data_IF_869582559457
#
_entry.id   IF_869582559457
#
_cell.length_a   1.000
_cell.length_b   1.000
_cell.length_c   1.000
_cell.angle_alpha   90.00
_cell.angle_beta   90.00
_cell.angle_gamma   90.00
#
_symmetry.space_group_name_H-M   'P 1'
#
loop_
_entity.id
_entity.type
_entity.pdbx_description
1 polymer ?
#
# COMPACT_ATOMS: atom_id res chain seq x y z
N UNK A 1 -39.18 33.21 -12.57
CA UNK A 1 -37.98 33.02 -13.93
C UNK A 1 -36.51 32.93 -12.69
N UNK A 2 -35.72 32.01 -12.65
CA UNK A 2 -34.51 32.43 -12.37
C UNK A 2 -33.78 32.78 -13.61
N UNK A 3 -33.17 34.10 -13.37
CA UNK A 3 -32.34 34.36 -14.33
C UNK A 3 -31.29 33.54 -14.35
N UNK A 4 -30.82 32.61 -15.37
CA UNK A 4 -29.75 31.58 -16.30
C UNK A 4 -28.43 32.26 -15.40
N UNK A 5 -27.95 32.27 -14.39
CA UNK A 5 -26.87 32.55 -13.88
C UNK A 5 -25.76 31.38 -14.59
N UNK A 6 -24.85 32.40 -15.70
CA UNK A 6 -24.09 31.75 -16.26
C UNK A 6 -22.78 31.09 -15.53
N UNK A 7 -23.07 29.71 -15.67
CA UNK A 7 -21.90 29.28 -14.53
C UNK A 7 -20.44 29.67 -14.78
N UNK A 8 -20.04 30.47 -14.00
CA UNK A 8 -18.64 30.82 -13.82
C UNK A 8 -17.27 29.89 -14.13
N UNK A 9 -16.85 29.48 -15.60
CA UNK A 9 -15.76 27.92 -15.01
C UNK A 9 -14.77 28.76 -15.18
N UNK A 10 -14.02 28.02 -14.31
CA UNK A 10 -12.82 28.05 -13.72
C UNK A 10 -11.75 28.41 -14.67
N UNK A 11 -10.49 28.83 -14.87
CA UNK A 11 -9.28 28.95 -15.53
C UNK A 11 -8.58 28.11 -15.01
N UNK A 12 -7.71 27.67 -15.70
CA UNK A 12 -6.53 26.43 -15.11
C UNK A 12 -5.06 27.58 -14.50
N UNK A 13 -5.42 28.98 -14.71
CA UNK A 13 -4.03 29.86 -13.92
C UNK A 13 -5.17 30.21 -12.46
N UNK A 14 -6.55 30.53 -12.31
CA UNK A 14 -6.78 30.85 -11.04
C UNK A 14 -6.59 29.26 -10.37
N UNK A 15 -7.41 27.96 -10.97
CA UNK A 15 -7.18 26.94 -10.14
C UNK A 15 -5.85 26.61 -9.79
N UNK A 16 -4.64 27.17 -10.35
CA UNK A 16 -2.99 26.46 -10.16
C UNK A 16 -2.82 28.27 -8.93
N UNK A 17 -3.12 29.31 -9.08
CA UNK A 17 -2.88 30.06 -8.02
C UNK A 17 -3.81 30.29 -6.52
N UNK A 18 -5.34 29.76 -6.75
CA UNK A 18 -5.75 29.12 -5.59
C UNK A 18 -5.45 27.75 -5.05
N UNK A 19 -4.66 26.81 -5.38
CA UNK A 19 -3.87 25.65 -5.03
C UNK A 19 -2.79 26.47 -4.05
N UNK A 20 -1.80 26.97 -4.86
CA UNK A 20 -0.76 27.67 -4.00
C UNK A 20 -0.85 28.37 -3.19
N UNK A 21 -2.17 29.19 -3.07
CA UNK A 21 -2.25 29.97 -1.92
C UNK A 21 -3.39 29.17 -0.57
N UNK A 22 -4.10 27.90 -1.09
CA UNK A 22 -4.36 27.29 0.31
C UNK A 22 -3.31 26.18 1.15
N UNK A 23 -2.36 25.89 -0.09
CA UNK A 23 -1.37 25.15 0.43
C UNK A 23 -0.52 26.02 1.09
N UNK A 24 -0.52 27.75 1.04
CA UNK A 24 0.76 28.43 1.75
C UNK A 24 -0.53 28.79 2.82
N UNK A 25 -1.67 29.13 3.27
CA UNK A 25 -2.38 29.30 3.78
C UNK A 25 -1.74 27.83 5.10
N UNK A 26 -2.40 27.00 4.58
CA UNK A 26 -2.23 25.83 5.94
C UNK A 26 -1.05 25.44 5.69
N UNK A 27 0.14 25.42 5.56
CA UNK A 27 1.76 25.38 5.80
C UNK A 27 1.31 26.31 6.77
N UNK A 28 1.51 27.77 6.46
CA UNK A 28 1.87 28.66 7.65
C UNK A 28 0.84 28.59 8.71
N UNK A 29 -0.44 28.10 8.93
CA UNK A 29 -1.42 28.07 9.76
C UNK A 29 -0.62 26.77 10.70
N UNK A 30 0.12 25.82 9.69
CA UNK A 30 0.74 24.71 10.78
C UNK A 30 2.14 24.91 10.89
N UNK A 31 2.72 25.82 11.07
CA UNK A 31 3.94 26.04 11.44
C UNK A 31 4.05 25.30 13.01
N UNK A 32 4.77 24.23 13.35
CA UNK A 32 5.17 24.07 14.50
C UNK A 32 3.59 22.75 15.39
N UNK A 33 2.43 23.06 14.94
CA UNK A 33 1.37 22.63 14.88
C UNK A 33 1.55 20.84 14.29
N UNK A 34 0.89 19.73 15.70
CA UNK A 34 0.27 18.48 15.33
C UNK A 34 -0.39 18.41 14.10
N UNK A 35 -0.30 17.23 13.64
CA UNK A 35 -1.26 16.81 12.00
C UNK A 35 -2.48 17.00 12.57
N UNK A 36 -2.93 16.72 13.47
CA UNK A 36 -4.72 16.49 13.97
C UNK A 36 -4.92 18.16 13.90
N UNK A 37 -4.07 18.93 14.67
CA UNK A 37 -4.44 20.63 14.36
C UNK A 37 -4.31 21.21 13.23
N UNK A 38 -3.37 20.61 12.25
CA UNK A 38 -3.55 20.83 10.78
C UNK A 38 -4.66 20.17 10.37
N UNK A 39 -5.01 19.36 10.88
CA UNK A 39 -6.82 18.64 9.96
C UNK A 39 -7.50 19.71 10.42
N UNK A 40 -8.08 20.06 11.97
CA UNK A 40 -8.80 20.63 11.69
C UNK A 40 -9.10 22.22 11.13
N UNK A 41 -7.92 22.26 11.09
CA UNK A 41 -7.95 24.13 10.33
C UNK A 41 -8.51 23.76 8.98
N UNK A 42 -7.92 22.46 7.84
CA UNK A 42 -8.63 22.39 7.36
C UNK A 42 -9.83 22.42 7.49
N UNK A 43 -10.73 21.82 8.10
CA UNK A 43 -12.32 21.33 8.51
C UNK A 43 -13.13 22.84 8.88
N UNK A 44 -12.57 23.71 9.76
CA UNK A 44 -13.11 24.80 9.86
C UNK A 44 -13.32 25.81 8.79
N UNK A 45 -11.61 25.74 7.73
CA UNK A 45 -11.78 26.24 6.38
C UNK A 45 -12.96 25.80 5.51
N UNK A 46 -13.20 24.26 5.43
CA UNK A 46 -14.03 23.99 4.97
C UNK A 46 -15.77 24.55 5.16
N UNK A 47 -15.63 24.50 6.19
CA UNK A 47 -17.09 24.84 6.71
C UNK A 47 -17.73 26.15 6.38
N UNK A 48 -16.25 27.02 6.72
CA UNK A 48 -16.66 28.70 6.16
C UNK A 48 -17.03 28.77 4.71
N UNK A 49 -16.21 28.18 3.91
CA UNK A 49 -16.94 28.32 2.31
C UNK A 49 -18.02 27.32 2.15
N UNK A 50 -18.29 26.27 2.80
CA UNK A 50 -19.21 25.42 2.47
C UNK A 50 -20.55 26.03 1.88
N UNK A 51 -21.16 27.13 2.52
CA UNK A 51 -22.37 27.97 1.69
C UNK A 51 -22.24 28.83 1.15
N UNK A 52 -20.92 29.09 0.49
CA UNK A 52 -20.99 30.13 -0.78
C UNK A 52 -21.29 29.62 -1.86
N UNK A 53 -22.26 30.96 -2.22
CA UNK A 53 -22.44 30.68 -4.19
C UNK A 53 -21.63 31.67 -4.80
N UNK A 54 -20.47 32.32 -4.27
CA UNK A 54 -19.51 32.87 -4.83
C UNK A 54 -18.51 31.97 -5.68
N UNK A 55 -18.33 31.94 -6.66
CA UNK A 55 -17.35 30.53 -7.46
C UNK A 55 -15.97 30.81 -7.12
N UNK A 56 -15.49 32.08 -6.46
CA UNK A 56 -14.09 31.77 -5.89
C UNK A 56 -14.20 31.00 -4.70
N UNK A 57 -14.74 31.08 -3.66
CA UNK A 57 -15.24 30.21 -2.12
C UNK A 57 -15.53 28.74 -2.67
N UNK A 58 -16.23 28.76 -3.69
CA UNK A 58 -17.09 27.00 -4.13
C UNK A 58 -14.92 26.19 -4.41
N UNK A 59 -14.52 27.35 -5.18
CA UNK A 59 -13.32 26.62 -5.44
C UNK A 59 -12.19 26.59 -4.56
N UNK A 60 -12.04 27.35 -3.38
CA UNK A 60 -11.26 27.08 -2.53
C UNK A 60 -11.89 25.80 -1.71
N UNK A 61 -13.15 25.84 -1.09
CA UNK A 61 -13.82 24.37 -0.64
C UNK A 61 -13.37 23.21 -1.12
N UNK A 62 -13.11 23.23 -2.70
CA UNK A 62 -13.17 21.59 -3.27
C UNK A 62 -11.56 21.73 -2.93
N UNK A 63 -10.74 22.83 -3.07
CA UNK A 63 -9.26 22.51 -2.69
C UNK A 63 -9.11 22.05 -1.43
N UNK A 64 -9.64 23.21 -0.18
CA UNK A 64 -9.85 22.26 1.14
C UNK A 64 -10.09 20.75 1.10
N UNK A 65 -11.33 20.44 0.30
CA UNK A 65 -11.80 19.27 0.70
C UNK A 65 -10.99 17.98 0.05
N UNK A 66 -10.01 18.59 -1.00
CA UNK A 66 -9.04 17.39 -1.41
C UNK A 66 -8.24 17.22 -0.45
N UNK A 67 -7.91 18.75 0.17
CA UNK A 67 -6.45 18.79 1.29
C UNK A 67 -6.48 17.58 2.59
N UNK A 68 -7.99 17.93 2.59
CA UNK A 68 -8.42 16.67 4.04
C UNK A 68 -8.68 15.61 3.52
N UNK A 69 -9.29 14.81 2.18
CA UNK A 69 -8.80 13.44 1.69
C UNK A 69 -7.41 12.81 1.86
N UNK A 70 -6.66 14.19 1.22
CA UNK A 70 -4.82 13.89 1.48
C UNK A 70 -4.20 13.55 2.64
N UNK A 71 -4.88 14.48 3.69
CA UNK A 71 -4.73 14.39 5.01
C UNK A 71 -5.11 13.40 5.71
N UNK A 72 -5.95 12.89 5.55
CA UNK A 72 -6.77 11.30 5.61
C UNK A 72 -5.71 10.20 5.09
N UNK A 73 -5.34 10.02 3.52
CA UNK A 73 -4.64 9.47 3.03
C UNK A 73 -3.50 8.97 3.83
N UNK A 74 -2.72 10.27 4.51
CA UNK A 74 -1.39 10.35 4.95
C UNK A 74 -1.27 9.80 6.69
N UNK A 75 -2.55 10.13 7.40
CA UNK A 75 -2.65 9.68 8.54
C UNK A 75 -3.38 9.24 9.81
N UNK A 76 -4.23 8.45 8.68
CA UNK A 76 -5.58 8.23 9.12
C UNK A 76 -6.33 9.69 9.54
N UNK A 77 -7.80 9.21 10.57
CA UNK A 77 -8.40 10.63 11.16
C UNK A 77 -9.66 11.06 10.80
N UNK A 78 -10.49 10.03 9.53
CA UNK A 78 -11.68 10.03 8.78
C UNK A 78 -12.44 8.88 9.09
N UNK A 79 -13.20 8.60 9.55
CA UNK A 79 -14.49 7.30 9.27
C UNK A 79 -14.47 7.29 8.21
N UNK A 80 -15.00 6.18 7.56
CA UNK A 80 -15.45 6.17 6.07
C UNK A 80 -16.69 6.77 5.43
N UNK A 81 -17.66 7.24 6.47
CA UNK A 81 -18.66 7.92 6.18
C UNK A 81 -18.00 9.13 5.97
N UNK A 82 -17.27 9.93 6.89
CA UNK A 82 -16.80 11.44 6.60
C UNK A 82 -15.83 11.32 5.05
N UNK A 83 -15.30 10.27 4.75
CA UNK A 83 -14.32 10.20 3.89
C UNK A 83 -15.56 10.54 2.19
N UNK A 84 -16.61 9.48 2.40
CA UNK A 84 -17.38 9.47 1.44
C UNK A 84 -18.36 10.65 1.47
N UNK A 85 -18.57 11.52 2.67
CA UNK A 85 -19.23 12.51 2.46
C UNK A 85 -18.10 14.23 1.85
N UNK A 86 -16.76 13.71 2.09
CA UNK A 86 -16.01 15.15 1.88
C UNK A 86 -15.90 14.40 0.23
N UNK A 87 -15.67 13.38 -0.44
CA UNK A 87 -15.89 13.00 -1.75
C UNK A 87 -17.45 13.83 -2.35
N UNK A 88 -18.23 13.53 -1.78
CA UNK A 88 -19.56 13.66 -2.37
C UNK A 88 -19.37 15.21 -2.46
N UNK A 89 -19.32 16.18 -1.57
CA UNK A 89 -18.58 17.22 -1.41
C UNK A 89 -17.94 17.77 -2.40
N UNK A 90 -16.89 17.77 -2.82
CA UNK A 90 -15.89 17.71 -3.67
C UNK A 90 -16.37 17.33 -5.21
N UNK A 91 -17.08 16.47 -5.25
CA UNK A 91 -17.41 16.16 -6.68
C UNK A 91 -18.80 17.28 -6.61
N UNK A 92 -19.92 17.41 -6.08
CA UNK A 92 -20.70 18.46 -6.23
C UNK A 92 -20.26 19.85 -6.75
N UNK A 93 -19.25 19.90 -5.60
CA UNK A 93 -18.52 21.41 -6.22
C UNK A 93 -18.07 21.67 -7.80
N UNK A 94 -17.40 20.66 -8.24
CA UNK A 94 -17.22 20.24 -9.62
C UNK A 94 -18.62 20.51 -10.59
N UNK A 95 -19.29 19.65 -10.18
CA UNK A 95 -20.65 20.16 -11.00
C UNK A 95 -21.22 21.53 -10.70
N UNK A 96 -21.45 21.86 -9.63
CA UNK A 96 -22.15 23.40 -9.38
C UNK A 96 -21.20 24.29 -10.54
N UNK A 97 -20.06 24.09 -10.09
CA UNK A 97 -19.20 25.17 -11.34
C UNK A 97 -19.47 24.48 -12.40
N UNK A 98 -20.00 24.10 -13.35
CA UNK A 98 -20.42 23.52 -14.51
C UNK A 98 -19.08 22.90 -14.99
N UNK A 99 -18.31 22.44 -14.03
CA UNK A 99 -17.54 21.18 -14.66
C UNK A 99 -17.77 19.60 -15.35
N UNK A 100 -18.27 19.69 -16.96
CA UNK A 100 -18.70 18.46 -17.41
C UNK A 100 -17.12 17.43 -17.52
N UNK A 101 -17.01 16.11 -16.58
CA UNK A 101 -16.58 15.41 -16.68
C UNK A 101 -16.19 15.07 -18.41
N UNK A 102 -14.99 14.33 -18.92
CA UNK A 102 -14.58 14.22 -19.92
C UNK A 102 -14.08 15.77 -21.09
N UNK A 103 -15.55 16.36 -21.05
CA UNK A 103 -15.67 17.38 -21.73
C UNK A 103 -15.16 19.07 -21.50
N UNK A 104 -14.84 19.35 -20.39
CA UNK A 104 -14.52 20.57 -19.74
C UNK A 104 -12.96 20.53 -20.16
N UNK A 105 -12.49 21.70 -20.12
CA UNK A 105 -10.79 21.42 -20.57
C UNK A 105 -10.33 21.35 -18.54
N UNK A 106 -11.33 21.58 -17.72
CA UNK A 106 -10.32 21.21 -16.15
C UNK A 106 -10.82 19.96 -15.86
N UNK A 107 -11.51 18.93 -16.52
CA UNK A 107 -12.00 18.09 -16.55
C UNK A 107 -10.66 16.70 -15.45
N UNK A 108 -9.49 17.15 -15.84
CA UNK A 108 -8.74 16.60 -14.86
C UNK A 108 -8.65 16.76 -13.26
N UNK A 109 -9.46 17.72 -12.54
CA UNK A 109 -10.06 17.92 -11.47
C UNK A 109 -10.83 16.66 -11.00
N UNK A 110 -11.55 16.33 -12.08
CA UNK A 110 -12.50 14.77 -11.64
C UNK A 110 -11.20 13.93 -11.83
N UNK A 111 -10.06 14.09 -12.58
CA UNK A 111 -9.48 12.21 -12.72
C UNK A 111 -8.78 12.91 -10.81
N UNK A 112 -7.95 13.86 -10.24
CA UNK A 112 -7.27 14.05 -9.30
C UNK A 112 -8.14 13.43 -7.85
N UNK A 113 -9.80 13.65 -8.33
CA UNK A 113 -10.46 13.41 -7.19
C UNK A 113 -10.43 11.82 -7.27
N UNK A 114 -11.15 11.48 -8.13
CA UNK A 114 -11.12 9.90 -8.23
C UNK A 114 -9.50 9.80 -7.71
N UNK A 115 -8.85 9.89 -8.43
CA UNK A 115 -7.49 9.32 -8.14
C UNK A 115 -6.71 9.34 -6.26
N UNK A 116 -7.40 10.36 -5.93
CA UNK A 116 -7.16 10.40 -4.28
C UNK A 116 -7.86 9.24 -4.01
N UNK A 117 -9.28 9.19 -4.15
CA UNK A 117 -10.44 7.96 -3.32
C UNK A 117 -9.71 6.94 -3.55
N UNK A 118 -9.24 6.07 -4.80
CA UNK A 118 -8.62 5.59 -5.21
C UNK A 118 -7.59 4.94 -4.68
N UNK A 119 -6.56 5.98 -3.90
CA UNK A 119 -5.55 5.61 -3.07
C UNK A 119 -5.87 5.50 -1.59
N UNK A 120 -7.56 6.05 -1.11
CA UNK A 120 -7.92 5.83 0.07
C UNK A 120 -8.25 4.06 0.10
N UNK A 121 -8.83 4.01 -0.73
CA UNK A 121 -9.54 2.36 -0.50
C UNK A 121 -8.43 1.11 -0.98
N UNK A 122 -7.38 1.82 -1.24
CA UNK A 122 -6.33 0.53 -1.95
C UNK A 122 -5.15 0.29 -0.55
N UNK A 123 -5.46 2.12 0.58
CA UNK A 123 -5.00 1.85 1.48
C UNK A 123 -5.73 1.22 2.83
N UNK A 124 -7.13 1.10 2.78
CA UNK A 124 -7.90 0.67 3.56
C UNK A 124 -8.41 -0.89 3.21
N UNK A 125 -7.78 -1.74 2.22
CA UNK A 125 -7.53 -2.55 1.76
C UNK A 125 -8.74 -3.33 0.73
N UNK A 126 -9.77 -1.99 0.41
CA UNK A 126 -10.52 -2.28 -0.58
C UNK A 126 -9.87 -2.26 -2.32
N UNK A 127 -9.41 -3.06 -2.28
CA UNK A 127 -8.85 -3.13 -3.96
C UNK A 127 -9.75 -2.99 -4.88
N UNK A 128 -11.11 -3.12 -5.30
CA UNK A 128 -11.69 -3.68 -6.29
C UNK A 128 -12.30 -2.03 -6.05
N UNK A 129 -12.47 -1.56 -5.58
CA UNK A 129 -12.83 -0.15 -5.12
C UNK A 129 -12.17 0.83 -5.60
N UNK A 130 -11.13 0.86 -4.96
CA UNK A 130 -9.63 1.26 -5.72
C UNK A 130 -9.38 1.54 -7.34
N UNK A 131 -9.79 -0.06 -7.79
CA UNK A 131 -9.89 0.17 -9.27
C UNK A 131 -10.06 0.58 -10.21
N UNK A 132 -11.51 0.45 -9.33
CA UNK A 132 -12.88 1.54 -10.10
C UNK A 132 -13.05 3.00 -10.09
N UNK A 133 -12.56 3.22 -9.03
CA UNK A 133 -11.60 4.75 -8.53
C UNK A 133 -10.97 5.25 -9.72
N UNK A 134 -9.64 4.48 -9.67
CA UNK A 134 -8.62 4.91 -10.82
C UNK A 134 -9.47 4.73 -12.10
N UNK A 135 -9.66 3.80 -12.58
CA UNK A 135 -10.69 3.63 -13.86
C UNK A 135 -11.61 4.88 -14.45
N UNK A 136 -12.10 4.95 -13.25
CA UNK A 136 -13.31 6.26 -13.31
C UNK A 136 -12.38 8.02 -13.22
N UNK A 137 -11.42 7.59 -12.83
CA UNK A 137 -9.97 8.94 -13.21
C UNK A 137 -10.01 9.18 -14.55
N UNK A 138 -9.46 7.75 -15.43
CA UNK A 138 -9.08 8.03 -16.23
C UNK A 138 -10.51 8.40 -17.29
N UNK A 139 -11.50 8.07 -17.13
CA UNK A 139 -12.70 7.84 -18.03
C UNK A 139 -13.19 9.54 -17.39
N UNK A 140 -13.26 9.91 -16.61
CA UNK A 140 -13.74 11.53 -16.30
C UNK A 140 -13.00 12.56 -16.50
N UNK A 141 -11.71 12.50 -16.68
CA UNK A 141 -10.32 13.14 -17.22
C UNK A 141 -10.46 13.21 -18.51
N UNK A 142 -10.65 12.87 -19.41
CA UNK A 142 -10.67 12.25 -20.91
C UNK A 142 -8.97 12.47 -21.38
N UNK A 143 -8.39 13.64 -22.40
CA UNK A 143 -7.24 13.51 -22.81
C UNK A 143 -6.50 14.16 -21.84
N UNK A 144 -7.05 14.71 -20.63
CA UNK A 144 -6.18 15.21 -19.64
C UNK A 144 -5.78 14.90 -18.34
N UNK A 145 -5.28 13.32 -18.56
CA UNK A 145 -5.03 12.75 -16.72
C UNK A 145 -3.99 13.25 -16.77
N UNK A 146 -4.10 13.44 -14.96
CA UNK A 146 -3.47 14.57 -14.39
C UNK A 146 -1.89 14.26 -13.86
N UNK A 147 -1.89 13.27 -14.29
CA UNK A 147 -0.44 12.51 -14.10
C UNK A 147 0.74 11.86 -14.88
N UNK A 148 -0.72 11.84 -16.04
CA UNK A 148 0.39 11.53 -17.57
C UNK A 148 0.13 9.52 -17.68
N UNK A 149 -0.07 8.90 -18.79
CA UNK A 149 -0.25 7.56 -18.57
C UNK A 149 0.66 6.76 -18.06
N UNK A 150 1.87 7.14 -18.24
CA UNK A 150 3.11 6.12 -17.28
C UNK A 150 2.41 6.28 -15.52
N UNK A 151 2.09 7.05 -14.69
CA UNK A 151 1.56 7.10 -13.39
C UNK A 151 0.49 6.25 -13.52
N UNK A 152 -0.28 6.55 -14.44
CA UNK A 152 -1.74 5.25 -14.62
C UNK A 152 -1.21 4.12 -14.37
N UNK A 153 -0.78 3.35 -15.30
CA UNK A 153 0.23 2.35 -15.53
C UNK A 153 0.92 1.45 -14.84
N UNK A 154 1.92 2.73 -13.73
CA UNK A 154 2.27 2.07 -12.32
C UNK A 154 1.55 1.91 -11.55
N UNK A 155 0.21 2.59 -11.25
CA UNK A 155 -0.49 2.77 -10.38
C UNK A 155 -1.68 1.22 -10.91
N UNK A 156 -2.01 0.69 -11.90
CA UNK A 156 -2.43 -0.49 -12.14
C UNK A 156 -1.81 -1.55 -12.09
N UNK A 157 -0.61 -1.27 -12.53
CA UNK A 157 0.32 -2.47 -11.81
C UNK A 157 0.38 -2.77 -10.49
N UNK A 158 0.33 -1.69 -9.65
CA UNK A 158 0.81 -2.14 -7.54
C UNK A 158 -0.60 -2.69 -8.06
N UNK A 159 -2.01 -2.84 -8.27
CA UNK A 159 -3.38 -2.77 -7.92
C UNK A 159 -2.99 -4.58 -8.93
N UNK A 160 -2.62 -4.31 -9.57
CA UNK A 160 -2.81 -6.25 -10.21
C UNK A 160 -2.10 -6.43 -9.60
N UNK A 161 -0.57 -6.77 -9.06
CA UNK A 161 -0.18 -7.37 -8.00
C UNK A 161 -0.55 -7.47 -6.64
N UNK A 162 -1.50 -6.34 -5.93
CA UNK A 162 -2.17 -6.80 -4.59
C UNK A 162 -3.69 -7.33 -5.19
N UNK A 163 -4.35 -7.79 -6.37
CA UNK A 163 -4.71 -9.15 -6.46
C UNK A 163 -4.44 -10.57 -7.12
N UNK A 164 -3.07 -10.81 -6.67
CA UNK A 164 -2.61 -11.40 -6.58
C UNK A 164 -2.83 -12.10 -8.82
N UNK A 165 -2.64 -10.78 -9.48
CA UNK A 165 -2.67 -11.11 -11.00
C UNK A 165 -0.89 -10.63 -11.68
N UNK A 166 0.02 -11.02 -11.44
CA UNK A 166 1.25 -10.73 -11.47
C UNK A 166 1.61 -10.24 -13.07
N UNK A 167 1.16 -11.15 -14.00
CA UNK A 167 1.46 -11.27 -15.48
C UNK A 167 0.53 -9.93 -15.60
N UNK A 168 -0.49 -9.22 -15.75
CA UNK A 168 -1.07 -8.40 -15.59
C UNK A 168 -0.53 -6.58 -15.11
N UNK A 169 0.43 -7.30 -13.59
CA UNK A 169 1.51 -6.01 -12.85
C UNK A 169 2.53 -6.22 -14.01
N UNK A 170 3.23 -7.38 -14.28
CA UNK A 170 4.33 -6.67 -15.41
C UNK A 170 3.85 -6.12 -16.81
N UNK A 171 2.75 -6.45 -17.95
CA UNK A 171 1.93 -5.73 -18.51
C UNK A 171 2.04 -4.19 -18.28
N UNK A 172 2.06 -3.64 -17.06
CA UNK A 172 0.91 -2.51 -16.72
C UNK A 172 2.38 -1.77 -16.26
N UNK A 173 3.79 -2.34 -15.63
CA UNK A 173 5.01 -1.74 -15.33
C UNK A 173 5.46 -1.83 -16.50
N UNK A 174 5.38 -2.28 -17.71
CA UNK A 174 6.38 -2.67 -18.22
C UNK A 174 5.85 -1.50 -19.63
N UNK A 175 4.45 -1.12 -19.47
CA UNK A 175 3.70 -0.01 -20.23
C UNK A 175 4.04 1.15 -19.52
N UNK A 176 4.28 1.30 -18.17
CA UNK A 176 4.55 2.66 -17.62
C UNK A 176 6.03 3.05 -17.79
N UNK A 177 6.97 2.31 -17.89
CA UNK A 177 8.17 2.61 -18.40
C UNK A 177 8.09 2.81 -20.26
N UNK A 178 7.27 2.18 -20.74
CA UNK A 178 7.40 2.89 -22.11
C UNK A 178 6.83 4.15 -22.75
N UNK A 179 5.80 4.23 -21.55
CA UNK A 179 5.47 6.06 -21.46
C UNK A 179 6.31 6.81 -20.85
N UNK A 180 7.74 6.42 -21.16
CA UNK A 180 8.70 7.90 -20.58
C UNK A 180 8.80 7.69 -19.00
N UNK A 181 8.34 7.37 -17.90
CA UNK A 181 7.92 7.54 -16.79
C UNK A 181 9.91 7.67 -16.34
N UNK A 182 10.16 9.04 -15.57
CA UNK A 182 11.64 9.24 -15.00
C UNK A 182 11.37 9.57 -13.47
N UNK A 183 13.09 9.48 -13.38
CA UNK A 183 13.20 9.35 -11.85
C UNK A 183 12.66 8.46 -10.63
N UNK A 184 12.09 9.09 -9.91
CA UNK A 184 11.81 8.30 -9.04
C UNK A 184 10.42 7.41 -9.17
N UNK A 185 9.72 7.94 -10.06
CA UNK A 185 8.52 6.84 -11.01
C UNK A 185 9.67 5.74 -11.72
N UNK A 186 10.73 5.30 -12.35
CA UNK A 186 10.89 4.97 -13.14
C UNK A 186 11.74 3.94 -12.15
N UNK A 187 12.16 3.94 -11.10
CA UNK A 187 12.91 3.21 -10.01
C UNK A 187 11.69 2.34 -9.12
N UNK A 188 10.45 3.07 -8.68
CA UNK A 188 9.22 2.43 -8.47
C UNK A 188 8.48 1.32 -9.67
N UNK A 189 8.32 1.74 -11.08
CA UNK A 189 7.89 0.67 -11.59
C UNK A 189 8.97 -0.26 -12.24
N UNK A 190 10.56 -0.30 -12.18
CA UNK A 190 11.64 -1.51 -12.20
C UNK A 190 11.65 -2.15 -10.86
N UNK A 191 11.33 -1.73 -9.56
CA UNK A 191 11.51 -2.54 -8.51
C UNK A 191 9.88 -3.40 -8.73
N UNK A 192 8.58 -2.85 -8.98
CA UNK A 192 7.83 -3.53 -9.05
C UNK A 192 7.84 -4.54 -10.19
N UNK A 193 8.32 -4.23 -11.30
CA UNK A 193 8.90 -5.75 -12.28
C UNK A 193 9.21 -6.22 -11.54
N UNK A 194 10.90 -5.97 -10.97
CA UNK A 194 11.47 -7.42 -10.07
C UNK A 194 10.49 -8.11 -9.42
N UNK A 195 9.71 -7.49 -8.64
CA UNK A 195 8.54 -7.97 -7.35
C UNK A 195 7.65 -8.75 -8.29
N UNK A 196 7.49 -8.49 -9.25
CA UNK A 196 6.50 -8.97 -9.67
C UNK A 196 6.66 -10.61 -10.88
N UNK A 197 7.89 -10.16 -11.57
CA UNK A 197 8.63 -11.34 -12.35
C UNK A 197 8.54 -12.45 -10.77
N UNK A 198 9.72 -12.42 -9.92
CA UNK A 198 9.78 -12.91 -8.61
C UNK A 198 8.62 -13.73 -8.27
N UNK A 199 7.78 -12.87 -7.94
CA UNK A 199 6.63 -13.71 -7.45
C UNK A 199 5.61 -14.48 -8.30
N UNK A 200 5.75 -14.35 -9.82
CA UNK A 200 5.67 -15.24 -10.87
C UNK A 200 6.12 -16.06 -11.18
N UNK A 201 7.37 -16.33 -10.43
CA UNK A 201 8.67 -17.41 -10.22
C UNK A 201 9.26 -17.44 -11.88
N UNK A 202 9.65 -16.10 -11.90
CA UNK A 202 9.98 -16.06 -13.52
C UNK A 202 11.66 -15.43 -12.94
N UNK A 203 12.09 -16.23 -12.08
CA UNK A 203 13.35 -15.68 -11.37
C UNK A 203 14.58 -14.91 -12.32
N UNK A 204 14.85 -15.34 -13.80
CA UNK A 204 15.60 -14.89 -14.46
C UNK A 204 15.41 -13.84 -14.60
N UNK A 205 13.97 -13.37 -14.88
CA UNK A 205 13.39 -11.75 -15.34
C UNK A 205 13.68 -10.85 -14.53
N UNK A 206 13.48 -11.43 -13.64
CA UNK A 206 13.20 -10.59 -11.70
C UNK A 206 15.17 -10.20 -11.90
N UNK A 207 16.02 -11.13 -11.75
CA UNK A 207 17.69 -10.81 -12.21
C UNK A 207 18.03 -10.12 -12.70
N UNK A 208 17.36 -10.14 -14.15
CA UNK A 208 17.84 -8.86 -14.97
C UNK A 208 17.49 -7.68 -14.95
N UNK A 209 16.08 -7.29 -14.76
CA UNK A 209 15.73 -6.15 -13.97
C UNK A 209 16.55 -5.67 -12.97
N UNK A 210 16.83 -6.28 -11.55
CA UNK A 210 17.54 -5.66 -10.78
C UNK A 210 18.63 -5.50 -10.89
N UNK A 211 19.45 -6.15 -12.05
CA UNK A 211 21.00 -5.63 -12.76
C UNK A 211 20.79 -4.49 -13.60
N UNK A 212 19.88 -4.71 -14.38
CA UNK A 212 19.76 -3.32 -15.61
C UNK A 212 19.45 -2.05 -14.70
N UNK A 213 18.92 -2.25 -13.51
CA UNK A 213 18.06 -0.89 -12.59
C UNK A 213 19.48 -0.34 -12.15
N UNK A 214 19.98 -2.07 -11.46
CA UNK A 214 21.81 -0.96 -10.83
C UNK A 214 22.52 -0.61 -11.89
N UNK A 215 22.74 -0.75 -12.65
CA UNK A 215 23.68 -0.06 -14.01
C UNK A 215 22.85 1.60 -14.64
N UNK A 216 21.82 1.95 -13.66
CA UNK A 216 21.33 3.16 -14.47
C UNK A 216 22.24 4.66 -13.23
N UNK A 217 22.50 5.47 -13.67
CA UNK A 217 23.37 6.44 -13.03
C UNK A 217 21.82 7.28 -12.19
N UNK A 218 22.59 7.74 -10.87
CA UNK A 218 22.09 8.75 -10.16
C UNK A 218 20.56 7.81 -9.31
N UNK A 219 20.81 6.41 -9.26
CA UNK A 219 20.10 5.38 -7.97
C UNK A 219 20.09 6.55 -6.72
N UNK A 220 18.61 6.83 -6.02
CA UNK A 220 18.53 7.63 -4.78
C UNK A 220 18.86 5.74 -3.85
N UNK A 221 19.88 5.94 -2.84
CA UNK A 221 20.34 4.98 -1.70
C UNK A 221 18.69 4.39 -1.09
N UNK A 222 17.84 4.78 -1.15
CA UNK A 222 16.53 4.35 -0.58
C UNK A 222 16.30 3.29 -1.65
N UNK A 223 16.37 3.61 -3.51
CA UNK A 223 16.03 2.67 -3.87
C UNK A 223 17.13 1.47 -4.05
N UNK A 224 17.87 1.45 -3.85
CA UNK A 224 19.20 0.77 -4.09
C UNK A 224 19.00 -0.15 -2.66
N UNK A 225 18.63 0.40 -1.28
CA UNK A 225 18.02 -0.74 -0.57
C UNK A 225 17.42 -0.97 -0.73
N UNK A 226 15.96 -0.94 -1.32
CA UNK A 226 15.04 -1.67 -1.97
C UNK A 226 15.36 -2.71 -3.11
N UNK A 227 16.16 -2.46 -3.62
CA UNK A 227 16.93 -3.41 -4.50
C UNK A 227 17.90 -4.70 -4.18
N UNK A 228 18.69 -3.99 -3.14
CA UNK A 228 19.86 -5.13 -2.37
C UNK A 228 18.36 -5.83 -1.30
N UNK A 229 17.61 -5.65 -0.78
CA UNK A 229 16.14 -6.27 -0.08
C UNK A 229 15.37 -7.56 -1.48
N UNK A 230 15.25 -6.67 -2.83
CA UNK A 230 14.33 -7.53 -3.79
C UNK A 230 15.26 -9.11 -3.90
N UNK A 231 16.58 -8.36 -4.10
CA UNK A 231 17.65 -9.52 -4.19
C UNK A 231 17.84 -10.62 -3.66
N UNK A 232 18.27 -10.04 -2.38
CA UNK A 232 17.98 -11.17 -1.28
C UNK A 232 16.71 -11.96 -0.60
N UNK A 233 15.41 -11.21 -1.52
CA UNK A 233 14.40 -12.19 -1.29
C UNK A 233 14.69 -13.27 -2.85
N UNK A 234 14.99 -12.58 -3.84
CA UNK A 234 15.69 -13.75 -5.01
C UNK A 234 15.96 -15.11 -4.38
N UNK A 235 17.30 -14.48 -3.72
CA UNK A 235 18.19 -15.71 -3.22
C UNK A 235 17.74 -16.95 -2.25
N UNK A 236 16.64 -16.35 -1.22
CA UNK A 236 16.17 -17.49 -0.65
C UNK A 236 15.35 -18.01 -1.43
N UNK A 237 14.41 -17.96 -2.36
CA UNK A 237 13.73 -18.00 -3.41
C UNK A 237 14.87 -19.87 -3.92
N UNK A 238 15.75 -19.72 -4.20
CA UNK A 238 16.80 -20.43 -4.86
C UNK A 238 17.44 -21.08 -3.94
N UNK A 239 17.54 -21.12 -2.55
CA UNK A 239 18.17 -21.63 -1.97
C UNK A 239 17.86 -21.71 -0.44
N UNK A 240 16.44 -21.56 -0.05
CA UNK A 240 15.74 -21.57 1.03
C UNK A 240 16.54 -21.45 1.92
N UNK A 241 17.44 -20.44 2.34
CA UNK A 241 18.02 -19.79 3.19
C UNK A 241 18.07 -18.13 3.36
N UNK A 242 17.61 -18.38 5.09
CA UNK A 242 17.02 -16.50 5.13
C UNK A 242 18.43 -15.85 6.11
N UNK A 243 19.61 -16.53 5.54
CA UNK A 243 20.61 -15.60 6.15
C UNK A 243 20.90 -14.68 5.49
N UNK A 244 20.67 -14.54 4.33
CA UNK A 244 21.21 -12.87 3.57
C UNK A 244 20.18 -11.55 4.37
N UNK A 245 19.27 -12.23 4.13
CA UNK A 245 17.64 -11.32 4.99
C UNK A 245 18.33 -10.88 6.05
N UNK A 246 19.13 -11.74 7.42
CA UNK A 246 19.08 -11.39 8.27
C UNK A 246 19.88 -10.35 8.52
N UNK A 247 21.04 -10.97 7.84
CA UNK A 247 22.30 -10.19 7.83
C UNK A 247 22.17 -8.78 7.46
N UNK A 248 21.19 -8.52 5.95
CA UNK A 248 20.84 -7.04 6.26
C UNK A 248 20.15 -6.51 7.53
N UNK A 249 19.27 -6.72 8.27
CA UNK A 249 18.54 -6.29 9.40
C UNK A 249 18.96 -6.51 10.61
N UNK A 250 20.49 -6.97 10.89
CA UNK A 250 21.41 -6.82 11.62
C UNK A 250 22.06 -5.42 12.11
N UNK A 251 21.94 -4.95 13.54
CA UNK A 251 22.53 -3.71 13.75
C UNK A 251 23.74 -3.20 13.56
N UNK A 252 23.63 -1.67 12.86
CA UNK A 252 24.69 -1.02 11.99
C UNK A 252 24.95 -1.68 10.78
N UNK A 253 23.65 -2.31 10.49
CA UNK A 253 23.02 -2.81 8.98
C UNK A 253 22.44 -1.53 7.59
N UNK A 254 22.26 -1.99 6.75
CA UNK A 254 21.91 -0.57 6.08
C UNK A 254 19.69 -1.11 6.31
N UNK A 255 19.60 -2.13 6.73
CA UNK A 255 18.10 -2.46 6.34
C UNK A 255 17.67 -2.33 7.75
N UNK A 256 18.58 -2.32 9.09
CA UNK A 256 17.87 -2.07 10.54
C UNK A 256 16.95 -1.19 10.84
N UNK A 257 16.05 -1.21 10.14
CA UNK A 257 14.87 -0.11 9.65
C UNK A 257 13.66 -1.33 10.02
N UNK A 258 12.67 -0.42 10.94
CA UNK A 258 11.45 -1.26 11.33
C UNK A 258 10.69 -2.14 10.28
N UNK A 259 10.31 -1.71 9.16
CA UNK A 259 9.64 -2.14 7.98
C UNK A 259 10.39 -3.17 7.38
N UNK A 260 12.01 -3.69 7.21
CA UNK A 260 12.20 -4.85 7.25
C UNK A 260 12.83 -5.60 8.05
N UNK A 261 12.59 -5.18 9.58
CA UNK A 261 12.87 -6.34 10.14
C UNK A 261 11.81 -6.89 10.55
N UNK A 262 10.44 -6.13 10.34
CA UNK A 262 9.40 -7.15 10.97
C UNK A 262 8.86 -7.75 9.03
N UNK A 263 9.05 -7.43 8.57
CA UNK A 263 9.22 -8.48 7.05
C UNK A 263 10.53 -9.67 7.44
N UNK A 264 11.65 -9.57 7.57
CA UNK A 264 12.52 -10.60 8.12
C UNK A 264 11.99 -11.59 9.26
N UNK A 265 11.50 -10.88 10.32
CA UNK A 265 10.31 -11.68 11.44
C UNK A 265 9.32 -12.51 11.06
N UNK A 266 8.62 -11.95 9.87
CA UNK A 266 7.63 -13.26 8.67
C UNK A 266 8.39 -14.06 8.36
N UNK A 267 9.32 -13.61 7.75
CA UNK A 267 10.04 -14.89 6.91
C UNK A 267 10.31 -15.81 8.00
N UNK A 268 11.09 -15.13 9.16
CA UNK A 268 11.94 -16.40 9.92
C UNK A 268 10.86 -17.30 10.68
N UNK A 269 9.35 -16.61 10.58
CA UNK A 269 8.24 -17.37 11.34
C UNK A 269 7.59 -18.02 10.15
N UNK A 270 7.62 -18.12 9.07
CA UNK A 270 6.67 -18.79 8.13
C UNK A 270 7.94 -19.89 7.47
N UNK A 271 9.20 -20.00 7.96
CA UNK A 271 10.39 -20.85 7.68
C UNK A 271 9.74 -22.42 8.53
N UNK A 272 9.92 -23.37 7.94
CA UNK A 272 9.37 -24.46 8.47
C UNK A 272 10.79 -24.84 9.92
N UNK A 273 12.20 -24.42 9.80
CA UNK A 273 12.94 -24.11 10.73
C UNK A 273 12.58 -23.33 11.70
N UNK A 274 12.77 -23.49 13.36
CA UNK A 274 12.31 -22.13 14.28
C UNK A 274 13.84 -21.46 15.18
N UNK A 275 15.18 -22.42 13.92
CA UNK A 275 16.02 -21.63 14.37
C UNK A 275 16.44 -20.14 14.46
N UNK A 276 15.53 -19.47 13.10
CA UNK A 276 15.54 -18.24 12.69
C UNK A 276 14.65 -17.25 13.56
N UNK A 277 13.93 -17.84 14.34
CA UNK A 277 13.41 -17.20 15.23
C UNK A 277 14.06 -16.72 16.61
N UNK A 278 15.46 -17.35 16.72
CA UNK A 278 16.29 -17.29 17.83
C UNK A 278 17.30 -16.16 17.22
N UNK A 279 17.43 -15.99 16.08
CA UNK A 279 18.55 -14.71 15.64
C UNK A 279 17.85 -13.62 15.79
N UNK A 280 16.77 -13.13 15.55
CA UNK A 280 16.33 -12.07 15.38
C UNK A 280 16.02 -11.25 16.56
N UNK A 281 15.84 -9.71 16.63
CA UNK A 281 15.37 -9.27 17.49
C UNK A 281 14.16 -9.22 17.85
N UNK A 282 13.87 -9.24 19.60
CA UNK A 282 12.48 -9.19 19.98
C UNK A 282 11.65 -7.75 19.02
N UNK A 283 10.39 -7.72 19.07
CA UNK A 283 10.00 -7.00 18.47
C UNK A 283 9.23 -5.95 20.01
N UNK A 284 9.11 -6.38 20.98
CA UNK A 284 8.92 -6.07 22.40
C UNK A 284 9.35 -4.65 22.55
N UNK A 285 10.75 -5.16 22.87
CA UNK A 285 11.95 -4.28 23.40
C UNK A 285 12.70 -3.22 21.89
N UNK A 286 12.32 -3.47 20.96
CA UNK A 286 12.22 -2.54 19.49
C UNK A 286 11.70 -1.43 19.86
N UNK A 287 10.20 -1.30 20.18
CA UNK A 287 9.37 -0.21 20.16
C UNK A 287 9.17 0.61 21.21
N UNK A 288 10.54 0.36 22.08
CA UNK A 288 11.36 1.28 23.08
C UNK A 288 12.88 1.61 23.27
N UNK A 289 12.79 1.44 21.93
CA UNK A 289 14.39 1.93 21.73
C UNK A 289 14.75 3.10 21.22
N UNK A 290 15.75 4.20 21.42
CA UNK A 290 15.69 5.64 20.92
C UNK A 290 16.53 5.40 19.41
N UNK A 291 15.92 5.86 18.63
CA UNK A 291 15.95 5.99 17.25
C UNK A 291 15.38 4.97 16.22
N UNK A 292 14.62 4.16 16.82
CA UNK A 292 13.52 3.38 15.73
C UNK A 292 12.33 4.06 16.17
N UNK A 293 11.93 4.76 14.89
CA UNK A 293 10.75 5.14 14.75
C UNK A 293 9.56 4.50 14.40
N UNK A 294 8.53 3.82 15.42
CA UNK A 294 7.62 2.74 14.90
C UNK A 294 6.23 3.10 15.42
N UNK A 295 5.36 3.74 14.09
CA UNK A 295 4.41 4.11 13.84
C UNK A 295 3.73 2.59 14.59
N UNK A 296 3.14 2.65 15.86
CA UNK A 296 2.17 1.57 16.22
C UNK A 296 0.74 1.59 15.70
N UNK A 297 0.08 2.49 14.86
CA UNK A 297 -1.31 2.26 14.03
C UNK A 297 -0.63 1.27 12.55
N UNK A 298 0.41 1.35 12.62
CA UNK A 298 1.14 0.30 11.16
C UNK A 298 0.47 -1.17 11.44
N UNK A 299 -0.45 -1.44 11.07
CA UNK A 299 -0.83 -2.95 10.32
C UNK A 299 -0.24 -3.94 10.71
N UNK A 300 1.00 -3.56 10.36
CA UNK A 300 2.28 -4.41 9.90
C UNK A 300 3.23 -5.06 11.46
N UNK A 301 3.42 -3.92 11.69
CA UNK A 301 4.03 -3.70 12.92
C UNK A 301 2.85 -4.77 13.86
N UNK A 302 1.89 -4.71 14.36
CA UNK A 302 0.40 -5.00 14.60
C UNK A 302 0.82 -6.23 14.60
N UNK A 303 0.51 -6.94 13.61
CA UNK A 303 0.86 -8.24 13.12
C UNK A 303 1.86 -9.08 13.70
N UNK A 304 3.52 -8.48 13.62
CA UNK A 304 4.18 -8.92 14.21
C UNK A 304 4.21 -8.80 15.46
N UNK A 305 3.93 -7.96 16.51
CA UNK A 305 3.54 -8.09 17.80
C UNK A 305 3.24 -9.05 18.10
N UNK A 306 1.85 -9.19 18.14
CA UNK A 306 0.94 -9.94 18.16
C UNK A 306 1.42 -11.81 17.83
N UNK A 307 1.88 -11.86 16.80
CA UNK A 307 2.47 -13.03 16.58
C UNK A 307 4.00 -13.34 17.21
N UNK A 308 4.60 -12.00 17.83
CA UNK A 308 5.59 -12.66 18.84
C UNK A 308 4.98 -12.53 20.14
N UNK A 309 3.93 -12.51 20.31
CA UNK A 309 2.75 -12.78 21.81
C UNK A 309 2.57 -14.17 21.59
N UNK A 310 2.41 -14.39 20.24
CA UNK A 310 1.08 -16.02 20.51
C UNK A 310 2.62 -16.93 20.46
N UNK A 311 4.07 -16.52 20.45
CA UNK A 311 4.81 -17.81 21.15
C UNK A 311 5.00 -17.82 22.82
N UNK A 312 4.88 -16.81 23.12
CA UNK A 312 4.87 -16.66 24.44
C UNK A 312 4.33 -17.86 25.37
N UNK A 313 4.93 -18.32 26.23
CA UNK A 313 4.02 -19.45 26.73
C UNK A 313 3.39 -19.22 28.05
N UNK A 314 3.89 -18.14 28.25
CA UNK A 314 3.06 -17.27 29.63
C UNK A 314 1.67 -17.12 29.59
N UNK A 315 1.41 -16.57 28.40
CA UNK A 315 0.20 -16.17 27.98
C UNK A 315 -1.11 -17.49 27.75
N UNK A 316 -1.72 -17.78 28.36
CA UNK A 316 -2.86 -18.60 27.94
C UNK A 316 -3.21 -18.65 26.61
N UNK A 317 -3.31 -20.01 26.21
CA UNK A 317 -3.52 -20.03 24.46
C UNK A 317 -4.63 -20.05 24.13
N UNK A 318 -5.77 -19.88 24.87
CA UNK A 318 -7.21 -18.90 24.38
C UNK A 318 -6.78 -18.20 23.97
N UNK A 319 -6.89 -16.96 25.29
CA UNK A 319 -5.88 -15.38 24.75
C UNK A 319 -5.04 -15.18 23.51
N UNK A 320 -4.12 -15.76 23.22
CA UNK A 320 -3.10 -15.76 22.34
C UNK A 320 -3.64 -16.10 20.91
N UNK A 321 -5.04 -17.13 20.66
CA UNK A 321 -5.43 -17.89 19.62
C UNK A 321 -6.33 -16.91 19.59
N UNK A 322 -7.02 -15.97 20.13
CA UNK A 322 -7.99 -14.76 20.47
C UNK A 322 -7.70 -13.58 19.64
N UNK A 323 -6.36 -13.25 20.28
CA UNK A 323 -5.49 -12.21 19.31
C UNK A 323 -4.95 -12.42 18.51
N UNK A 324 -4.74 -13.75 17.62
CA UNK A 324 -4.39 -14.06 16.74
C UNK A 324 -5.40 -14.01 15.46
N UNK A 325 -6.21 -14.43 15.73
CA UNK A 325 -7.99 -14.63 15.15
C UNK A 325 -8.25 -13.18 14.82
N UNK A 326 -8.57 -12.14 15.91
CA UNK A 326 -8.44 -10.73 15.92
C UNK A 326 -7.72 -10.17 14.86
N UNK A 327 -6.40 -10.25 14.86
CA UNK A 327 -5.58 -9.63 13.62
C UNK A 327 -5.91 -10.03 12.73
N UNK A 328 -6.05 -11.52 12.12
CA UNK A 328 -6.23 -12.62 10.78
C UNK A 328 -7.38 -11.48 9.69
N UNK A 329 -8.38 -11.26 10.65
CA UNK A 329 -9.34 -10.19 10.09
C UNK A 329 -9.03 -9.29 8.69
N UNK A 330 -7.93 -8.74 9.28
CA UNK A 330 -7.53 -7.87 8.98
C UNK A 330 -6.18 -7.99 7.71
N UNK A 331 -5.72 -9.09 7.38
CA UNK A 331 -4.43 -9.34 6.64
C UNK A 331 -4.79 -8.94 5.25
N UNK A 332 -6.28 -9.31 4.39
CA UNK A 332 -6.27 -8.25 3.23
C UNK A 332 -6.34 -6.98 2.78
N UNK A 333 -5.81 -6.42 4.35
CA UNK A 333 -5.67 -4.76 4.35
C UNK A 333 -4.12 -4.64 3.95
N UNK A 334 -3.35 -5.50 3.99
CA UNK A 334 -1.78 -4.90 3.74
C UNK A 334 -1.77 -4.69 2.73
N UNK A 335 -1.61 -3.86 2.29
CA UNK A 335 -1.56 -2.99 1.03
C UNK A 335 -0.06 -3.84 -0.29
N UNK A 336 0.97 -4.47 0.78
CA UNK A 336 2.06 -5.46 0.04
C UNK A 336 1.76 -6.66 -0.06
N UNK A 337 1.32 -7.44 -0.95
CA UNK A 337 1.23 -9.04 -1.39
C UNK A 337 2.14 -10.08 -0.67
N UNK A 338 3.28 -9.50 -0.97
CA UNK A 338 4.37 -10.48 0.11
C UNK A 338 3.72 -9.73 0.91
N UNK A 339 3.97 -9.30 1.78
CA UNK A 339 3.35 -8.90 3.52
C UNK A 339 2.28 -9.55 3.99
N UNK A 340 1.26 -9.41 3.13
CA UNK A 340 0.09 -10.71 3.41
C UNK A 340 0.22 -12.32 2.77
N UNK A 341 1.16 -12.57 2.34
CA UNK A 341 1.30 -14.08 2.44
C UNK A 341 2.08 -14.38 3.22
N UNK A 342 3.33 -13.77 3.36
CA UNK A 342 3.96 -13.97 4.55
C UNK A 342 3.46 -13.99 6.31
N UNK A 343 2.38 -13.32 6.39
CA UNK A 343 0.96 -13.64 7.32
C UNK A 343 0.90 -14.38 7.36
N UNK A 344 -0.05 -14.91 6.44
CA UNK A 344 -0.47 -16.07 6.00
C UNK A 344 0.23 -17.53 6.12
N UNK A 345 1.23 -17.92 5.72
CA UNK A 345 2.12 -18.48 6.16
C UNK A 345 2.63 -18.58 7.59
N UNK A 346 3.15 -17.70 8.03
CA UNK A 346 3.54 -17.57 9.15
C UNK A 346 2.11 -17.85 10.67
N UNK A 347 1.05 -17.71 10.22
CA UNK A 347 0.32 -18.18 10.62
C UNK A 347 -0.28 -19.41 10.69
N UNK A 348 0.16 -20.38 9.20
CA UNK A 348 -0.31 -21.87 9.17
C UNK A 348 0.74 -22.34 10.19
N UNK A 349 2.06 -21.74 9.75
CA UNK A 349 3.17 -22.63 10.66
C UNK A 349 2.79 -22.43 12.40
N UNK A 350 2.36 -21.32 12.80
CA UNK A 350 1.97 -21.16 14.56
C UNK A 350 1.04 -22.25 14.54
N UNK A 351 -0.32 -22.54 13.87
CA UNK A 351 -1.44 -23.00 14.50
C UNK A 351 -0.56 -24.52 13.74
N UNK A 352 -0.03 -24.89 12.98
CA UNK A 352 0.47 -26.03 12.89
C UNK A 352 1.70 -26.69 14.35
N UNK A 353 2.15 -25.79 14.75
CA UNK A 353 3.39 -25.55 16.08
C UNK A 353 2.12 -26.24 17.26
N UNK A 354 1.06 -25.87 17.30
CA UNK A 354 0.27 -25.82 18.20
C UNK A 354 -0.80 -26.78 17.99
N UNK A 355 -0.68 -27.28 16.89
CA UNK A 355 -1.68 -28.79 17.00
C UNK A 355 -2.86 -28.29 16.05
N UNK A 356 -3.44 -26.95 15.40
CA UNK A 356 -4.51 -26.84 15.11
C UNK A 356 -4.34 -26.78 13.74
N UNK A 357 -4.44 -28.26 13.38
CA UNK A 357 -4.91 -28.83 12.19
C UNK A 357 -5.72 -28.19 10.81
N UNK A 358 -7.13 -28.20 11.55
CA UNK A 358 -8.18 -27.22 11.00
C UNK A 358 -8.10 -25.63 10.48
N UNK A 359 -7.55 -24.76 11.57
CA UNK A 359 -6.77 -23.16 11.37
C UNK A 359 -5.63 -23.42 10.31
N UNK A 360 -4.96 -24.01 10.75
CA UNK A 360 -3.28 -23.97 10.02
C UNK A 360 -3.77 -24.66 8.33
N UNK A 361 -4.63 -25.32 8.24
CA UNK A 361 -5.26 -25.95 6.69
C UNK A 361 -5.95 -24.65 6.07
N UNK A 362 -6.80 -23.87 7.07
CA UNK A 362 -7.05 -22.65 6.31
C UNK A 362 -6.29 -21.38 5.99
N UNK A 363 -5.19 -21.29 6.70
CA UNK A 363 -4.25 -20.73 7.10
C UNK A 363 -3.16 -20.61 5.69
N UNK A 364 -3.10 -21.88 5.19
CA UNK A 364 -2.58 -22.30 4.17
C UNK A 364 -3.42 -22.26 3.17
N UNK A 365 -4.10 -22.21 2.82
CA UNK A 365 -5.27 -22.33 1.56
C UNK A 365 -5.33 -20.73 1.20
N UNK A 366 -5.24 -20.37 1.96
CA UNK A 366 -5.07 -18.58 1.63
C UNK A 366 -3.75 -18.39 0.82
N UNK A 367 -2.72 -18.59 1.60
CA UNK A 367 -1.66 -18.59 1.32
C UNK A 367 -1.29 -19.30 -0.18
N UNK A 368 -1.55 -20.37 -0.35
CA UNK A 368 -1.76 -21.29 -1.96
C UNK A 368 -2.75 -21.22 -2.99
N UNK A 369 -3.60 -20.37 -2.47
CA UNK A 369 -4.71 -19.54 -3.64
C UNK A 369 -4.05 -18.08 -4.03
N UNK A 370 -3.46 -17.35 -3.06
CA UNK A 370 -2.41 -16.54 -3.34
C UNK A 370 -1.50 -16.34 -4.46
N UNK A 371 -0.46 -17.35 -3.84
CA UNK A 371 0.55 -18.22 -4.78
C UNK A 371 -0.05 -18.65 -5.99
N UNK A 372 -0.60 -19.45 -6.15
CA UNK A 372 -1.30 -19.91 -7.85
C UNK A 372 -1.98 -18.42 -8.90
N UNK A 373 -2.46 -17.87 -7.85
CA UNK A 373 -3.13 -16.53 -8.38
C UNK A 373 -1.71 -15.73 -9.21
N UNK A 374 -0.46 -15.45 -8.23
CA UNK A 374 0.24 -14.74 -8.27
C UNK A 374 1.31 -15.96 -9.78
N UNK A 375 1.22 -16.79 -9.58
CA UNK A 375 2.46 -17.88 -10.87
C UNK A 375 1.12 -18.43 -12.27
N UNK A 376 -0.23 -17.88 -11.90
CA UNK A 376 -1.14 -17.88 -13.32
C UNK A 376 -0.92 -19.90 -13.07
N UNK A 377 -1.38 -19.87 -11.81
CA UNK A 377 -1.97 -21.70 -11.34
C UNK A 377 -0.91 -22.66 -11.43
N UNK A 378 0.73 -21.87 -11.48
CA UNK A 378 1.90 -22.80 -11.82
C UNK A 378 2.16 -23.19 -10.54
N UNK A 379 2.37 -22.53 -9.79
CA UNK A 379 2.94 -22.76 -8.13
C UNK A 379 1.94 -22.41 -7.21
N UNK A 380 2.18 -23.23 -6.40
CA UNK A 380 1.05 -23.34 -5.12
C UNK A 380 2.32 -22.92 -3.81
N UNK A 381 3.64 -22.87 -4.49
CA UNK A 381 4.59 -21.58 -3.23
C UNK A 381 5.35 -20.60 -3.79
N UNK A 382 5.07 -19.47 -3.81
CA UNK A 382 5.61 -18.91 -4.32
C UNK A 382 6.80 -17.92 -3.54
N UNK A 383 6.59 -18.03 -2.69
CA UNK A 383 8.10 -17.85 -1.29
C UNK A 383 8.77 -18.92 -1.18
N UNK A 384 8.74 -20.20 -2.06
CA UNK A 384 8.91 -21.36 -1.54
C UNK A 384 9.51 -21.79 0.36
N UNK A 385 8.44 -21.29 0.79
CA UNK A 385 8.29 -21.39 2.52
C UNK A 385 7.19 -22.35 2.68
N UNK A 386 6.66 -23.18 1.71
CA UNK A 386 5.28 -24.27 2.03
C UNK A 386 6.11 -25.67 1.66
N UNK A 387 6.98 -26.19 0.61
CA UNK A 387 7.01 -26.79 -0.10
C UNK A 387 6.99 -28.32 1.15
N UNK A 388 7.54 -28.28 2.53
CA UNK A 388 6.53 -29.65 3.19
C UNK A 388 5.50 -29.59 3.39
N UNK A 389 4.70 -28.18 3.39
CA UNK A 389 3.09 -28.08 3.51
C UNK A 389 2.55 -28.59 2.22
N UNK A 390 2.78 -28.53 0.57
CA UNK A 390 1.79 -29.15 -0.30
C UNK A 390 2.05 -30.49 -0.33
N UNK A 391 2.84 -31.08 0.64
CA UNK A 391 2.73 -32.79 0.33
C UNK A 391 1.96 -33.70 1.21
N UNK A 392 2.03 -32.24 2.50
CA UNK A 392 1.30 -32.62 3.92
C UNK A 392 -0.38 -33.25 3.33
N UNK A 393 -0.71 -34.17 4.05
CA UNK A 393 -1.92 -34.89 4.62
C UNK A 393 -2.34 -34.08 5.58
N UNK A 394 -3.75 -33.20 5.34
CA UNK A 394 -4.47 -32.11 6.40
C UNK A 394 -5.66 -33.17 6.78
N UNK A 395 -5.72 -34.77 7.45
CA UNK A 395 -6.26 -35.19 7.76
C UNK A 395 -7.43 -34.48 8.88
N UNK A 396 -8.77 -34.31 8.53
CA UNK A 396 -9.43 -33.54 9.45
C UNK A 396 -10.69 -34.32 10.43
N UNK A 397 -10.18 -35.95 10.09
CA UNK A 397 -11.55 -36.89 10.94
C UNK A 397 -10.56 -37.48 12.43
N UNK A 398 -9.66 -36.54 12.93
CA UNK A 398 -9.08 -37.22 13.97
C UNK A 398 -8.91 -36.11 14.77
#
# INVERSE_FOLDING_TARGET
MAKNRKSRTWSSAEIREQKLAVKSEIEEASKDVSPDERFQFILERLQNFGDSVRGNDILKAFIFGMSALNHHLKYGNLSPSEVNGLFQLAENHLKVSGLKPQASKNAYLYGELYLLMSQIHLLEGSPWESLWEQQYALLASGSSYPEGKGLFYLSLGIRALKFGNAQSAIAAFATAEKEGVSGNTLFKVRLGLARAHRLSHDMQSAQKVIESTRSLSNIPDSFLRELVWEEACCQILAGSDLQALVDLVMKKRSHFLPSYIFECFFWALSSSSTKWMQTLPKIRPLSRRKGIDIDRTNLFYRFAFEFERAYDSEVPFLVRLRKVCAILKKVKQLRNIDKEMLVWMAACRWFTRRNQKFLAHSAFFEYKSLSLRLSGGRVGDTLSLAEDLLSKSWDLDA
#
